data_IF_653197900201
#
_entry.id   IF_653197900201
#
_cell.length_a   1.000
_cell.length_b   1.000
_cell.length_c   1.000
_cell.angle_alpha   90.00
_cell.angle_beta   90.00
_cell.angle_gamma   90.00
#
_symmetry.space_group_name_H-M   'P 1'
#
loop_
_entity.id
_entity.type
_entity.pdbx_description
1 polymer ?
#
# COMPACT_ATOMS: atom_id res chain seq x y z
N UNK A 1 17.31 -8.37 3.34
CA UNK A 1 16.51 -7.75 4.09
C UNK A 1 16.14 -6.63 2.40
N UNK A 2 14.97 -6.80 2.12
CA UNK A 2 14.54 -5.87 0.92
C UNK A 2 14.89 -4.37 1.32
N UNK A 3 15.03 -3.31 0.67
CA UNK A 3 15.32 -2.40 0.81
C UNK A 3 14.19 -1.58 0.54
N UNK A 4 13.24 -0.68 1.05
CA UNK A 4 11.65 -0.89 0.78
C UNK A 4 12.29 0.92 -0.42
N UNK A 5 11.58 0.66 -1.14
CA UNK A 5 11.43 1.31 -2.49
C UNK A 5 11.72 2.46 -2.38
N UNK A 6 11.46 3.50 -1.22
CA UNK A 6 11.67 4.76 -1.10
C UNK A 6 13.20 4.89 -0.69
N UNK A 7 13.59 4.30 0.07
CA UNK A 7 15.13 4.30 0.45
C UNK A 7 16.25 4.08 -0.40
N UNK A 8 15.74 2.49 -1.67
CA UNK A 8 16.39 2.54 -2.57
C UNK A 8 16.87 3.43 -3.65
N UNK A 9 15.43 4.44 -4.14
CA UNK A 9 15.18 5.55 -4.97
C UNK A 9 16.27 6.90 -4.36
N UNK A 10 16.22 7.12 -3.04
CA UNK A 10 17.01 8.24 -2.16
C UNK A 10 18.34 8.07 -2.55
N UNK A 11 18.24 6.54 -1.80
CA UNK A 11 19.95 6.15 -2.34
C UNK A 11 20.44 6.62 -3.26
N UNK A 12 20.14 5.85 -4.45
CA UNK A 12 20.74 6.04 -5.60
C UNK A 12 20.61 7.46 -6.37
N UNK A 13 19.59 8.39 -6.14
CA UNK A 13 19.50 9.81 -6.09
C UNK A 13 20.31 10.09 -5.38
N UNK A 14 21.09 9.84 -4.17
CA UNK A 14 22.17 10.52 -3.76
C UNK A 14 23.38 10.20 -3.97
N UNK A 15 23.63 9.09 -4.41
CA UNK A 15 24.59 8.44 -4.84
C UNK A 15 24.89 9.06 -6.71
N UNK A 16 24.10 9.59 -7.02
CA UNK A 16 24.36 10.18 -8.39
C UNK A 16 24.59 11.54 -8.04
N UNK A 17 24.37 12.50 -7.13
CA UNK A 17 24.76 13.60 -6.64
C UNK A 17 23.86 14.45 -6.46
N UNK A 18 22.29 14.00 -6.06
CA UNK A 18 21.55 14.50 -6.24
C UNK A 18 21.05 14.85 -4.39
N UNK A 19 22.13 15.70 -3.79
CA UNK A 19 22.12 15.86 -2.63
C UNK A 19 21.58 17.12 -2.03
N UNK A 20 20.55 18.34 -2.60
CA UNK A 20 20.14 19.44 -2.24
C UNK A 20 18.72 18.63 -1.86
N UNK A 21 18.31 18.79 -0.05
CA UNK A 21 17.20 18.20 -0.19
C UNK A 21 15.91 19.02 -0.94
N UNK A 22 15.89 20.47 -0.99
CA UNK A 22 15.05 20.69 -2.14
C UNK A 22 14.77 19.93 -3.43
N UNK A 23 15.54 19.49 -3.74
CA UNK A 23 15.86 19.30 -5.14
C UNK A 23 15.36 17.55 -5.15
N UNK A 24 15.76 16.54 -4.01
CA UNK A 24 15.62 15.57 -3.88
C UNK A 24 14.27 15.42 -3.15
N UNK A 25 13.68 16.13 -2.65
CA UNK A 25 11.86 16.24 -2.43
C UNK A 25 11.76 16.32 -3.95
N UNK A 26 12.17 17.59 -4.46
CA UNK A 26 11.06 17.80 -5.43
C UNK A 26 11.21 16.45 -6.99
N UNK A 27 12.70 15.34 -6.58
CA UNK A 27 12.90 14.55 -7.65
C UNK A 27 11.47 13.19 -6.57
N UNK A 28 12.00 13.26 -5.71
CA UNK A 28 10.68 12.30 -4.88
C UNK A 28 9.35 12.39 -5.63
N UNK A 29 8.56 13.73 -5.42
CA UNK A 29 7.62 14.10 -5.34
C UNK A 29 6.81 13.63 -7.15
N UNK A 30 7.99 13.82 -8.26
CA UNK A 30 7.91 13.59 -9.43
C UNK A 30 7.80 12.19 -9.47
N UNK A 31 8.64 10.92 -9.16
CA UNK A 31 8.62 9.90 -8.94
C UNK A 31 7.39 8.98 -8.39
N UNK A 32 6.93 9.76 -7.41
CA UNK A 32 5.81 8.91 -6.70
C UNK A 32 4.67 9.07 -7.40
N UNK A 33 4.65 10.77 -8.25
CA UNK A 33 3.30 10.83 -8.66
C UNK A 33 3.29 9.95 -10.18
N UNK A 34 4.36 9.88 -10.60
CA UNK A 34 4.30 8.81 -12.28
C UNK A 34 4.14 7.42 -11.80
N UNK A 35 4.60 6.76 -10.64
CA UNK A 35 4.66 5.65 -10.10
C UNK A 35 3.37 4.99 -9.08
N UNK A 36 2.33 5.97 -9.19
CA UNK A 36 1.15 5.79 -7.86
C UNK A 36 1.91 5.69 -6.97
N UNK A 37 2.74 6.07 -6.26
CA UNK A 37 3.71 6.01 -5.18
C UNK A 37 4.88 4.79 -5.25
N UNK A 38 5.36 4.44 -6.10
CA UNK A 38 5.98 3.55 -6.84
C UNK A 38 5.60 1.82 -6.59
N UNK A 39 3.97 2.06 -6.92
CA UNK A 39 3.57 0.62 -7.11
C UNK A 39 3.37 0.56 -8.29
N UNK A 40 3.80 1.03 -8.97
CA UNK A 40 3.16 0.96 -10.58
C UNK A 40 4.66 0.86 -11.49
N UNK A 41 5.14 -0.26 -12.01
CA UNK A 41 6.49 -0.10 -12.55
C UNK A 41 6.20 -0.56 -13.91
N UNK A 42 4.68 -0.75 -14.30
CA UNK A 42 4.97 -0.93 -16.20
C UNK A 42 2.83 -0.55 -16.51
N UNK A 43 2.77 -0.04 -17.62
CA UNK A 43 1.80 0.67 -17.48
C UNK A 43 0.65 -0.48 -17.53
N UNK A 44 -0.60 0.06 -17.47
CA UNK A 44 -1.69 -0.73 -17.72
C UNK A 44 -2.15 -0.57 -19.52
N UNK A 45 -2.58 -1.41 -20.09
CA UNK A 45 -3.53 -1.15 -21.08
C UNK A 45 -4.90 -1.81 -21.29
N UNK A 46 -5.30 -1.40 -19.78
CA UNK A 46 -6.86 -2.31 -19.37
C UNK A 46 -7.32 -0.90 -19.13
N UNK A 47 -8.24 -0.63 -20.58
CA UNK A 47 -9.18 0.66 -20.41
C UNK A 47 -10.40 0.18 -20.59
N UNK A 48 -11.23 -0.05 -19.54
CA UNK A 48 -12.48 -0.90 -19.22
C UNK A 48 -13.99 -0.26 -19.83
N UNK A 49 -14.18 1.08 -19.78
CA UNK A 49 -15.04 1.81 -20.31
C UNK A 49 -15.33 1.88 -21.63
N UNK A 50 -14.64 2.66 -22.13
CA UNK A 50 -14.51 3.03 -23.70
C UNK A 50 -12.86 3.83 -24.45
N UNK A 51 -13.10 4.20 -25.72
CA UNK A 51 -12.26 4.99 -26.10
C UNK A 51 -11.66 6.25 -25.28
N UNK A 52 -12.64 6.72 -25.36
CA UNK A 52 -12.57 8.11 -24.41
C UNK A 52 -11.14 8.20 -23.29
N UNK A 53 -11.08 7.02 -22.27
CA UNK A 53 -10.05 6.72 -21.50
C UNK A 53 -8.26 6.59 -21.86
N UNK A 54 -7.98 6.58 -23.59
CA UNK A 54 -6.79 6.40 -23.81
C UNK A 54 -6.52 7.96 -24.14
N UNK A 55 -5.57 8.45 -22.85
CA UNK A 55 -5.28 9.37 -23.13
C UNK A 55 -4.01 10.38 -24.12
N UNK A 56 -3.67 9.00 -25.13
CA UNK A 56 -2.62 9.33 -26.41
C UNK A 56 -3.16 9.40 -27.40
N UNK A 57 -3.37 10.74 -27.85
CA UNK A 57 -3.68 11.68 -29.15
C UNK A 57 -3.36 10.34 -30.45
N UNK A 58 -2.08 10.06 -30.54
CA UNK A 58 -1.44 9.23 -31.56
C UNK A 58 -2.53 8.26 -32.02
N UNK A 59 -2.68 7.56 -30.48
CA UNK A 59 -3.76 6.04 -31.24
C UNK A 59 -4.89 6.66 -31.80
N UNK A 60 -5.53 7.79 -31.87
CA UNK A 60 -6.92 8.21 -32.62
C UNK A 60 -7.01 8.31 -34.18
N UNK A 61 -5.32 7.95 -34.58
CA UNK A 61 -5.25 8.53 -36.22
C UNK A 61 -5.96 7.43 -36.96
N UNK A 62 -5.83 6.30 -36.55
CA UNK A 62 -6.65 5.22 -37.14
C UNK A 62 -8.01 5.11 -36.90
N UNK A 63 -8.91 5.89 -36.43
CA UNK A 63 -10.07 6.35 -36.39
C UNK A 63 -10.86 5.41 -34.81
N UNK A 64 -11.92 5.86 -34.43
CA UNK A 64 -12.93 5.43 -33.22
C UNK A 64 -12.60 3.74 -33.21
N UNK A 65 -13.25 3.33 -34.41
CA UNK A 65 -13.65 1.93 -34.58
C UNK A 65 -12.19 1.20 -34.49
N UNK A 66 -11.46 1.03 -34.62
CA UNK A 66 -10.20 0.51 -34.85
C UNK A 66 -9.66 0.56 -33.12
N UNK A 67 -9.27 1.72 -32.91
CA UNK A 67 -8.87 2.04 -30.91
C UNK A 67 -10.40 1.14 -30.16
N UNK A 68 -11.41 1.09 -30.29
CA UNK A 68 -12.19 0.42 -30.04
C UNK A 68 -12.05 -1.30 -30.15
N UNK A 69 -11.69 -1.90 -31.03
CA UNK A 69 -11.57 -2.88 -31.65
C UNK A 69 -9.93 -3.17 -30.78
N UNK A 70 -9.15 -2.86 -30.77
CA UNK A 70 -8.17 -2.69 -30.09
C UNK A 70 -7.99 -2.85 -28.27
N UNK A 71 -8.78 -2.22 -27.71
CA UNK A 71 -9.29 -1.60 -27.01
C UNK A 71 -9.48 -2.84 -25.96
N UNK A 72 -10.68 -3.92 -27.02
CA UNK A 72 -11.49 -5.05 -26.41
C UNK A 72 -10.43 -6.32 -26.31
N UNK A 73 -9.39 -6.34 -27.97
CA UNK A 73 -8.47 -7.36 -27.40
C UNK A 73 -7.57 -7.27 -26.51
N UNK A 74 -7.46 -5.55 -25.66
CA UNK A 74 -6.76 -5.65 -24.51
C UNK A 74 -7.16 -6.27 -23.69
N UNK A 75 -8.42 -5.69 -23.75
CA UNK A 75 -8.98 -5.86 -22.22
C UNK A 75 -9.51 -7.95 -22.13
N UNK A 76 -8.92 -8.43 -23.31
CA UNK A 76 -8.83 -10.08 -23.47
C UNK A 76 -7.41 -10.44 -23.16
N UNK A 77 -6.49 -9.67 -22.67
CA UNK A 77 -4.82 -10.18 -21.93
C UNK A 77 -4.39 -9.99 -23.73
N UNK A 78 -4.69 -9.48 -24.73
CA UNK A 78 -4.02 -8.98 -25.95
C UNK A 78 -3.54 -7.70 -26.63
N UNK A 79 -3.02 -6.86 -25.62
CA UNK A 79 -2.28 -5.72 -25.16
C UNK A 79 -1.57 -4.87 -26.73
N UNK A 80 -1.20 -5.68 -27.58
CA UNK A 80 0.37 -5.45 -28.23
C UNK A 80 -0.31 -4.57 -29.12
N UNK A 81 -1.61 -4.80 -30.06
CA UNK A 81 -2.44 -3.97 -31.16
C UNK A 81 -2.82 -2.03 -30.32
N UNK A 82 -3.44 -2.33 -29.29
CA UNK A 82 -3.23 -1.06 -28.63
C UNK A 82 -2.05 -0.17 -28.30
N UNK A 83 -0.71 -1.04 -27.86
CA UNK A 83 0.20 -0.37 -27.62
C UNK A 83 0.80 0.23 -28.87
N UNK A 84 0.56 -0.73 -29.70
CA UNK A 84 1.11 -0.04 -31.04
C UNK A 84 0.62 0.72 -31.66
N UNK A 85 -0.99 1.33 -31.68
CA UNK A 85 -1.74 2.42 -31.96
C UNK A 85 -1.15 3.87 -30.75
N UNK A 86 -0.85 3.36 -29.73
CA UNK A 86 -0.63 4.56 -28.64
C UNK A 86 0.79 4.65 -29.36
N UNK A 87 1.77 4.46 -29.53
CA UNK A 87 3.42 4.39 -29.72
C UNK A 87 3.76 4.08 -31.02
N UNK A 88 3.28 3.87 -31.90
CA UNK A 88 3.84 3.29 -33.24
C UNK A 88 4.45 4.41 -33.65
N UNK A 89 5.30 4.56 -34.60
CA UNK A 89 6.05 5.38 -35.45
C UNK A 89 6.35 6.72 -34.49
N UNK A 90 6.81 6.49 -33.35
CA UNK A 90 7.23 7.43 -31.97
C UNK A 90 8.49 7.34 -31.33
N UNK A 91 9.56 8.42 -30.92
CA UNK A 91 10.39 8.00 -30.05
C UNK A 91 11.58 6.84 -30.64
N UNK A 92 11.57 6.82 -32.12
CA UNK A 92 11.82 5.46 -32.76
C UNK A 92 11.64 4.33 -32.67
N UNK A 93 10.51 3.98 -32.26
CA UNK A 93 9.66 2.88 -33.15
C UNK A 93 8.98 2.22 -34.09
N UNK A 94 9.69 2.72 -34.80
CA UNK A 94 10.11 2.17 -36.49
C UNK A 94 9.55 1.51 -37.04
N UNK A 95 9.81 0.29 -36.42
CA UNK A 95 9.46 -1.22 -36.84
C UNK A 95 7.89 -1.52 -36.07
N UNK A 96 7.15 -2.54 -36.93
CA UNK A 96 6.01 -3.28 -36.38
C UNK A 96 6.45 -3.81 -34.97
N UNK A 97 5.88 -3.51 -33.94
CA UNK A 97 5.87 -4.09 -32.58
C UNK A 97 6.35 -3.32 -31.60
N UNK A 98 7.15 -2.55 -32.05
CA UNK A 98 7.90 -1.59 -31.02
C UNK A 98 6.84 -0.58 -30.57
N UNK A 99 5.93 -0.65 -30.44
CA UNK A 99 4.74 0.04 -29.31
C UNK A 99 4.62 -0.53 -28.79
N UNK A 100 4.42 -1.81 -28.58
CA UNK A 100 4.59 -2.90 -27.53
C UNK A 100 5.81 -3.05 -27.07
N UNK A 101 6.55 -3.29 -27.51
CA UNK A 101 8.10 -3.33 -26.77
C UNK A 101 8.77 -2.82 -25.59
N UNK A 102 8.58 -0.81 -26.26
CA UNK A 102 9.34 -0.31 -25.86
C UNK A 102 7.57 0.71 -24.89
N UNK A 103 7.20 -0.24 -24.84
CA UNK A 103 5.50 1.07 -23.53
C UNK A 103 6.33 1.27 -22.50
N UNK A 104 5.68 2.20 -21.71
CA UNK A 104 6.02 2.78 -20.05
C UNK A 104 6.36 1.98 -19.29
N UNK A 105 7.71 1.71 -18.85
CA UNK A 105 8.14 1.05 -17.56
C UNK A 105 8.52 1.96 -16.49
N UNK A 106 8.63 1.29 -15.66
CA UNK A 106 9.66 2.03 -14.38
C UNK A 106 8.99 2.96 -13.36
N UNK A 107 9.45 3.96 -12.78
CA UNK A 107 9.10 4.55 -11.54
C UNK A 107 8.71 6.02 -12.66
N UNK A 108 9.38 6.31 -13.98
CA UNK A 108 9.23 7.56 -14.78
C UNK A 108 8.52 7.04 -15.91
N UNK A 109 8.04 6.29 -15.96
CA UNK A 109 7.06 5.69 -17.66
C UNK A 109 8.24 5.94 -18.43
N UNK A 110 9.35 5.15 -18.52
CA UNK A 110 9.97 5.28 -19.47
C UNK A 110 9.43 4.84 -20.68
N UNK A 111 9.33 5.45 -22.30
CA UNK A 111 8.43 5.18 -23.54
C UNK A 111 9.56 5.07 -24.48
N UNK A 112 9.25 4.11 -25.87
CA UNK A 112 9.56 4.43 -26.47
C UNK A 112 11.74 4.16 -27.16
N UNK A 113 11.62 3.54 -28.30
CA UNK A 113 12.88 2.66 -28.31
C UNK A 113 13.99 3.13 -27.93
N UNK A 114 14.17 4.87 -28.72
CA UNK A 114 15.17 5.56 -28.67
C UNK A 114 15.56 6.00 -27.00
N UNK A 115 14.52 6.51 -26.11
CA UNK A 115 14.92 6.60 -25.01
C UNK A 115 15.27 5.33 -24.24
N UNK A 116 15.12 4.17 -24.56
CA UNK A 116 15.45 3.13 -24.45
C UNK A 116 16.65 2.33 -24.40
N UNK A 117 17.32 2.68 -25.59
CA UNK A 117 18.50 2.94 -25.96
C UNK A 117 19.74 3.88 -24.77
N UNK A 118 18.83 5.35 -24.78
CA UNK A 118 19.65 6.11 -24.51
C UNK A 118 20.02 5.75 -22.81
N UNK A 119 18.92 5.21 -22.36
CA UNK A 119 18.83 4.74 -20.64
C UNK A 119 20.02 3.63 -20.85
N UNK A 120 19.81 2.95 -21.44
CA UNK A 120 20.32 1.30 -21.54
C UNK A 120 22.32 1.95 -21.37
N UNK A 121 22.35 2.52 -22.87
CA UNK A 121 24.03 2.93 -22.76
C UNK A 121 24.26 3.61 -21.82
N UNK A 122 23.77 4.40 -21.04
CA UNK A 122 23.99 5.40 -19.78
C UNK A 122 24.40 4.43 -18.89
N UNK A 123 23.46 3.71 -18.28
CA UNK A 123 23.19 2.68 -17.11
C UNK A 123 24.02 1.35 -17.37
N UNK A 124 24.45 0.52 -18.97
CA UNK A 124 25.09 -0.42 -18.47
C UNK A 124 23.86 -1.33 -18.57
N UNK A 125 22.88 -1.17 -19.37
CA UNK A 125 21.69 -2.38 -19.40
C UNK A 125 21.09 -2.31 -20.95
N UNK A 126 21.26 -3.63 -21.28
CA UNK A 126 20.63 -4.16 -22.60
C UNK A 126 19.22 -4.09 -22.43
N UNK A 127 18.59 -2.63 -22.56
CA UNK A 127 17.05 -2.57 -22.59
C UNK A 127 16.82 -2.79 -23.88
N UNK A 128 17.40 -2.70 -25.31
CA UNK A 128 16.35 -3.23 -26.06
C UNK A 128 16.37 -4.63 -26.52
N UNK A 129 17.25 -5.47 -25.74
CA UNK A 129 17.12 -7.05 -25.92
C UNK A 129 15.72 -7.52 -25.03
N UNK A 130 16.35 -6.69 -23.32
CA UNK A 130 16.12 -6.71 -22.53
C UNK A 130 14.84 -5.81 -21.74
N UNK A 131 14.08 -4.99 -22.54
CA UNK A 131 12.93 -3.88 -22.12
C UNK A 131 12.21 -3.67 -20.71
N UNK A 132 12.12 -5.39 -20.64
CA UNK A 132 11.27 -5.95 -18.73
C UNK A 132 12.17 -5.84 -17.84
N UNK A 133 13.49 -5.32 -17.87
CA UNK A 133 14.59 -4.34 -17.38
C UNK A 133 13.96 -3.50 -16.54
N UNK A 134 13.52 -2.33 -17.17
CA UNK A 134 13.41 -1.09 -17.44
C UNK A 134 12.28 -1.19 -15.98
N UNK A 135 11.33 -2.06 -15.77
CA UNK A 135 10.45 -2.76 -14.46
C UNK A 135 10.84 -3.52 -13.46
N UNK A 136 11.90 -3.70 -13.57
CA UNK A 136 12.66 -4.06 -12.35
C UNK A 136 12.85 -2.98 -11.35
N UNK A 137 12.46 -2.99 -9.88
CA UNK A 137 12.59 -1.84 -9.11
C UNK A 137 14.29 -1.14 -9.06
N UNK A 138 15.12 -1.92 -9.04
CA UNK A 138 16.55 -1.41 -8.86
C UNK A 138 16.97 -0.78 -10.08
N UNK A 139 16.77 -1.02 -11.27
CA UNK A 139 16.68 -0.23 -12.36
C UNK A 139 16.01 0.46 -12.88
N UNK A 140 14.41 0.59 -12.39
CA UNK A 140 13.82 1.30 -12.26
C UNK A 140 14.05 2.98 -11.74
N UNK A 141 14.94 2.68 -10.42
CA UNK A 141 15.32 3.82 -9.42
C UNK A 141 16.53 4.26 -10.29
N UNK A 142 17.49 3.67 -11.05
CA UNK A 142 18.81 4.20 -11.65
C UNK A 142 18.40 5.38 -12.86
N UNK A 143 17.06 4.24 -13.56
CA UNK A 143 16.39 5.02 -14.63
C UNK A 143 15.87 6.26 -14.19
N UNK A 144 15.17 6.41 -12.97
CA UNK A 144 14.25 7.29 -12.85
C UNK A 144 15.38 8.31 -12.46
N UNK A 145 16.81 7.99 -11.77
CA UNK A 145 17.96 9.22 -11.61
C UNK A 145 18.48 9.81 -12.55
N UNK A 146 18.31 8.96 -13.95
CA UNK A 146 19.33 8.94 -15.15
C UNK A 146 18.08 9.80 -15.98
N UNK A 147 16.66 9.94 -15.78
CA UNK A 147 15.66 10.67 -16.52
C UNK A 147 15.81 11.87 -16.04
N UNK A 148 15.68 12.15 -14.33
CA UNK A 148 16.30 13.39 -14.28
C UNK A 148 17.08 14.44 -13.96
N UNK A 149 18.03 14.05 -14.92
CA UNK A 149 19.40 14.34 -14.90
C UNK A 149 19.88 15.05 -16.29
N UNK A 150 19.29 14.02 -17.01
CA UNK A 150 19.09 14.34 -17.95
C UNK A 150 17.63 15.35 -19.34
N UNK A 151 17.15 14.97 -18.10
CA UNK A 151 15.32 15.79 -18.87
C UNK A 151 14.86 17.11 -17.90
N UNK A 152 15.68 17.67 -16.61
CA UNK A 152 15.49 18.20 -15.59
C UNK A 152 16.22 19.34 -15.65
N UNK A 153 16.52 20.35 -16.36
CA UNK A 153 17.75 21.52 -16.46
C UNK A 153 17.81 22.10 -14.77
N UNK A 154 19.04 22.19 -14.67
CA UNK A 154 19.34 22.57 -12.91
C UNK A 154 18.76 23.83 -12.37
N UNK A 155 18.66 24.92 -13.23
CA UNK A 155 17.86 25.73 -12.72
C UNK A 155 16.44 25.45 -12.72
N UNK A 156 15.84 24.09 -12.63
CA UNK A 156 13.91 23.69 -12.64
C UNK A 156 14.26 23.09 -11.57
N UNK A 157 15.49 22.23 -11.36
CA UNK A 157 15.35 20.70 -10.19
C UNK A 157 14.51 21.72 -8.67
N UNK A 158 14.53 22.28 -8.48
CA UNK A 158 14.16 22.88 -6.73
C UNK A 158 12.88 23.66 -6.98
N UNK A 159 12.47 23.75 -8.25
CA UNK A 159 11.03 24.24 -8.54
C UNK A 159 9.86 23.28 -9.13
N UNK A 160 9.00 22.70 -8.33
CA UNK A 160 7.80 21.83 -8.62
C UNK A 160 7.57 21.89 -9.97
N UNK A 161 6.90 23.09 -10.18
CA UNK A 161 5.88 23.26 -11.92
C UNK A 161 6.70 23.70 -12.83
N UNK A 162 8.13 23.90 -12.55
CA UNK A 162 9.28 24.06 -13.73
C UNK A 162 9.90 22.86 -14.16
N UNK A 163 10.13 21.79 -13.05
CA UNK A 163 10.02 20.11 -13.26
C UNK A 163 9.05 19.62 -13.51
N UNK A 164 7.76 19.63 -13.45
CA UNK A 164 6.97 19.23 -13.91
C UNK A 164 6.60 19.35 -15.64
N UNK A 165 6.89 20.75 -16.27
CA UNK A 165 6.80 21.13 -17.42
C UNK A 165 7.86 20.25 -18.10
N UNK A 166 9.21 20.05 -17.18
CA UNK A 166 10.72 19.99 -17.74
C UNK A 166 10.00 18.17 -18.46
N UNK A 167 9.14 17.45 -17.67
CA UNK A 167 8.93 16.14 -17.30
C UNK A 167 7.96 15.86 -18.18
N UNK A 168 6.86 16.69 -18.37
CA UNK A 168 5.52 16.28 -18.55
C UNK A 168 5.21 16.96 -20.24
N UNK A 169 5.87 18.07 -20.24
CA UNK A 169 6.02 19.30 -21.31
C UNK A 169 4.62 20.21 -21.15
N UNK A 170 3.60 19.74 -19.83
CA UNK A 170 2.48 20.49 -19.37
C UNK A 170 2.41 20.19 -18.00
N UNK A 171 1.55 20.97 -17.53
CA UNK A 171 0.95 20.67 -16.13
C UNK A 171 0.04 19.71 -15.34
N UNK A 172 0.23 18.86 -16.26
CA UNK A 172 -1.09 17.57 -15.83
C UNK A 172 -0.06 17.53 -14.00
N UNK A 173 -1.28 17.20 -13.58
CA UNK A 173 -0.93 16.86 -11.92
C UNK A 173 -0.05 17.93 -11.38
N UNK A 174 0.01 18.59 -11.65
CA UNK A 174 1.11 19.55 -11.02
C UNK A 174 0.52 19.95 -9.47
N UNK A 175 -0.84 19.88 -8.57
CA UNK A 175 -1.41 20.09 -7.25
C UNK A 175 -0.73 18.56 -6.39
N UNK A 176 -1.15 17.61 -7.03
CA UNK A 176 -0.64 16.36 -6.79
C UNK A 176 1.01 16.13 -6.77
N UNK A 177 1.67 17.17 -7.55
CA UNK A 177 3.38 17.19 -7.53
C UNK A 177 3.54 18.12 -6.41
N UNK A 178 2.96 19.04 -6.01
CA UNK A 178 2.92 20.30 -5.19
C UNK A 178 3.00 19.77 -3.45
N UNK A 179 2.16 18.81 -3.74
CA UNK A 179 1.35 18.30 -2.64
C UNK A 179 2.38 17.46 -1.83
N UNK A 180 2.88 16.36 -2.79
CA UNK A 180 3.96 15.14 -2.42
C UNK A 180 5.47 15.71 -2.45
N UNK A 181 5.79 17.13 -2.81
CA UNK A 181 7.06 17.98 -2.57
C UNK A 181 6.69 18.47 -1.19
N UNK A 182 5.69 18.45 -0.70
CA UNK A 182 5.95 19.30 0.68
C UNK A 182 5.97 18.38 1.60
N UNK A 183 5.17 17.00 1.22
CA UNK A 183 5.50 15.94 2.28
C UNK A 183 6.96 15.49 2.15
N UNK A 184 7.44 15.54 0.69
CA UNK A 184 9.10 14.76 0.78
C UNK A 184 9.85 15.75 1.63
N UNK A 185 9.63 17.39 1.35
CA UNK A 185 10.29 18.17 2.25
C UNK A 185 10.36 18.20 3.72
N UNK A 186 9.36 17.71 4.12
CA UNK A 186 9.09 17.38 5.45
C UNK A 186 9.97 15.74 6.10
N UNK A 187 9.90 15.13 5.07
CA UNK A 187 10.56 13.76 5.38
C UNK A 187 11.94 14.03 5.43
N UNK A 188 12.33 14.71 4.42
CA UNK A 188 14.30 15.31 4.55
C UNK A 188 14.83 16.02 5.36
N UNK A 189 14.45 15.24 6.35
CA UNK A 189 15.40 16.00 7.65
C UNK A 189 16.46 16.15 7.12
N UNK A 190 17.36 17.43 8.58
CA UNK A 190 18.49 17.30 8.48
C UNK A 190 19.23 15.86 8.52
N UNK A 191 18.94 14.66 9.29
CA UNK A 191 19.13 13.68 9.75
C UNK A 191 19.12 12.90 8.66
N UNK A 192 18.05 12.72 8.31
CA UNK A 192 17.80 11.54 6.66
C UNK A 192 19.00 12.19 5.63
N UNK A 193 19.30 13.27 5.67
CA UNK A 193 20.06 13.80 4.47
C UNK A 193 21.55 13.64 4.71
N UNK A 194 21.84 13.71 6.30
CA UNK A 194 23.50 13.06 6.72
C UNK A 194 23.38 11.67 6.54
N UNK A 195 22.47 10.59 6.51
CA UNK A 195 22.43 9.67 6.67
C UNK A 195 22.57 9.07 5.31
N UNK A 196 21.59 9.90 4.09
CA UNK A 196 21.98 9.38 2.55
C UNK A 196 23.28 9.91 2.20
N UNK A 197 24.03 10.70 2.68
CA UNK A 197 25.10 10.84 1.97
C UNK A 197 26.22 10.40 2.60
N UNK A 198 26.43 9.52 4.13
CA UNK A 198 27.08 8.61 4.10
C UNK A 198 26.53 6.91 3.64
N UNK A 199 25.62 6.94 2.78
CA UNK A 199 25.12 5.53 2.25
C UNK A 199 24.89 4.45 3.30
N UNK A 200 23.96 5.03 4.54
CA UNK A 200 23.81 4.04 5.70
C UNK A 200 22.24 4.07 5.38
N UNK A 201 21.17 4.07 4.46
CA UNK A 201 20.69 3.86 3.95
C UNK A 201 19.86 2.32 3.83
N UNK A 202 19.22 1.95 4.89
CA UNK A 202 18.51 0.26 5.03
C UNK A 202 19.28 -0.20 6.22
N UNK A 203 20.22 0.16 7.19
CA UNK A 203 20.59 0.17 8.71
C UNK A 203 20.16 1.02 9.39
N UNK A 204 19.09 0.76 10.69
CA UNK A 204 18.78 1.29 11.57
C UNK A 204 20.29 1.38 12.72
N UNK A 205 20.47 2.48 12.78
CA UNK A 205 21.42 2.14 14.30
C UNK A 205 21.64 3.33 15.04
N UNK A 206 21.42 3.37 16.34
CA UNK A 206 20.86 3.74 17.42
C UNK A 206 21.28 5.33 17.23
N UNK A 207 20.16 6.08 17.72
CA UNK A 207 20.16 8.08 17.49
C UNK A 207 21.24 8.20 19.10
N UNK A 208 22.05 8.91 18.77
CA UNK A 208 22.85 10.11 19.41
C UNK A 208 22.62 11.38 18.45
N UNK A 209 22.27 12.48 19.45
CA UNK A 209 21.18 13.86 19.40
C UNK A 209 21.53 14.49 18.08
N UNK A 210 20.29 14.99 17.17
CA UNK A 210 20.19 15.98 16.68
C UNK A 210 19.63 16.92 17.59
N UNK A 211 19.95 18.32 17.18
CA UNK A 211 19.35 19.48 18.27
C UNK A 211 18.39 20.26 17.75
N UNK A 212 17.49 20.46 18.15
CA UNK A 212 16.52 21.78 17.55
C UNK A 212 15.81 21.70 16.41
N UNK A 213 14.26 22.04 16.19
CA UNK A 213 13.73 22.98 17.29
C UNK A 213 12.63 22.54 18.57
N UNK A 214 12.47 23.41 19.22
CA UNK A 214 11.68 23.03 20.46
C UNK A 214 12.25 21.67 20.89
N UNK A 215 12.77 21.95 22.28
CA UNK A 215 13.18 21.00 23.64
C UNK A 215 11.78 20.58 23.74
N UNK A 216 11.61 19.82 23.68
CA UNK A 216 10.55 18.86 25.17
C UNK A 216 11.60 17.83 25.45
N UNK A 217 11.81 18.85 26.51
CA UNK A 217 12.96 18.22 27.54
C UNK A 217 12.51 16.69 27.77
N UNK A 218 13.23 15.65 27.95
CA UNK A 218 13.25 14.35 28.31
C UNK A 218 12.24 14.27 29.51
N UNK A 219 11.39 13.35 29.44
CA UNK A 219 9.83 13.43 30.18
C UNK A 219 10.99 12.68 31.39
N UNK A 220 10.74 12.97 32.62
CA UNK A 220 11.00 12.07 33.85
C UNK A 220 10.50 12.50 34.89
N UNK A 221 10.67 11.88 36.59
CA UNK A 221 9.84 12.05 37.57
C UNK A 221 9.68 13.57 37.98
N UNK A 222 8.37 14.03 38.24
CA UNK A 222 8.36 15.64 38.21
C UNK A 222 7.96 16.15 37.16
N UNK A 223 7.78 15.85 36.25
CA UNK A 223 7.12 16.01 35.10
C UNK A 223 5.38 15.85 35.35
N UNK A 224 4.41 17.07 34.52
CA UNK A 224 3.57 17.06 34.59
C UNK A 224 2.94 17.84 32.87
N UNK A 225 1.58 17.17 32.23
CA UNK A 225 1.41 17.75 31.41
C UNK A 225 0.51 16.71 30.30
N UNK A 226 0.31 17.09 29.11
CA UNK A 226 -0.33 16.44 28.36
C UNK A 226 0.59 15.15 27.28
N UNK A 227 2.19 15.65 27.64
CA UNK A 227 3.15 14.98 27.12
C UNK A 227 3.36 13.56 27.88
N UNK A 228 3.26 13.92 29.21
CA UNK A 228 3.32 12.90 30.63
C UNK A 228 2.20 11.82 30.50
N UNK A 229 0.74 12.70 29.98
CA UNK A 229 -0.56 11.44 29.72
C UNK A 229 -0.34 10.75 28.39
N UNK A 230 0.38 11.15 27.57
CA UNK A 230 0.47 10.45 26.31
C UNK A 230 1.28 9.14 26.36
N UNK A 231 2.77 9.67 27.04
CA UNK A 231 3.75 8.35 27.89
C UNK A 231 3.07 7.63 28.47
N UNK A 232 2.25 7.93 29.85
CA UNK A 232 1.26 7.27 30.72
C UNK A 232 0.43 5.92 29.56
N UNK A 233 -0.44 6.50 28.57
CA UNK A 233 -1.26 6.23 27.84
C UNK A 233 -0.51 4.61 26.83
N UNK A 234 0.67 5.18 26.60
CA UNK A 234 1.48 4.66 25.46
C UNK A 234 1.97 3.22 26.37
N UNK A 235 2.24 3.80 28.05
CA UNK A 235 2.88 2.21 28.76
C UNK A 235 2.16 2.03 29.02
N UNK A 236 0.67 2.09 29.25
CA UNK A 236 -0.59 1.31 29.95
C UNK A 236 -1.22 0.17 28.31
N UNK A 237 -0.91 1.29 27.44
CA UNK A 237 -1.77 0.27 26.02
C UNK A 237 -0.47 -0.95 25.78
N UNK A 238 0.68 -1.04 26.06
CA UNK A 238 1.62 -1.95 26.05
C UNK A 238 1.74 -2.87 26.82
N UNK A 239 0.97 -2.72 28.12
CA UNK A 239 0.76 -3.24 29.71
C UNK A 239 1.62 -3.45 30.66
N UNK A 240 2.23 -2.17 30.84
CA UNK A 240 3.06 -1.58 31.63
C UNK A 240 2.64 -1.06 32.57
N UNK A 241 2.62 -1.57 33.80
CA UNK A 241 1.58 -1.38 34.95
C UNK A 241 2.97 -0.49 36.01
N UNK A 242 2.40 0.20 37.24
CA UNK A 242 2.58 0.88 38.40
C UNK A 242 3.60 0.28 38.73
N UNK A 243 3.87 -1.12 38.42
CA UNK A 243 4.94 -1.92 39.60
C UNK A 243 4.83 -2.68 40.73
N UNK A 244 3.22 -2.14 41.14
CA UNK A 244 2.65 -3.27 42.33
C UNK A 244 1.81 -3.67 42.22
N UNK A 245 1.59 -4.15 40.76
CA UNK A 245 0.20 -5.24 40.07
C UNK A 245 -0.78 -4.06 39.89
N UNK A 246 -0.60 -2.60 39.93
CA UNK A 246 -2.13 -1.73 39.88
C UNK A 246 -1.90 -1.33 38.46
N UNK A 247 -2.78 -0.81 38.40
CA UNK A 247 -3.02 -0.08 36.50
C UNK A 247 -2.48 1.11 36.82
N UNK A 248 -1.69 1.57 35.50
CA UNK A 248 -0.86 3.00 35.37
C UNK A 248 -2.23 3.94 35.15
N UNK A 249 -2.30 4.56 36.04
CA UNK A 249 -3.33 5.81 35.85
C UNK A 249 -2.38 7.00 34.85
N UNK A 250 -3.51 7.20 34.07
CA UNK A 250 -3.16 8.26 32.54
C UNK A 250 -3.78 9.81 33.41
N UNK A 251 -3.24 10.30 33.98
CA UNK A 251 -3.28 11.67 34.99
C UNK A 251 -2.86 12.17 34.31
N UNK A 252 -1.40 12.21 33.69
CA UNK A 252 -0.78 13.86 33.20
C UNK A 252 0.39 13.44 34.09
N UNK A 253 0.86 13.22 35.45
CA UNK A 253 1.70 13.31 36.29
C UNK A 253 2.81 11.77 36.46
N UNK A 254 3.52 12.85 36.35
CA UNK A 254 4.80 11.75 36.24
C UNK A 254 5.64 11.48 37.38
N UNK A 255 4.90 10.83 38.28
CA UNK A 255 5.35 9.73 39.41
C UNK A 255 6.06 8.49 39.70
N UNK A 256 5.91 7.79 40.89
CA UNK A 256 6.45 6.63 41.04
C UNK A 256 6.45 5.67 40.57
N UNK A 257 4.81 5.62 39.89
CA UNK A 257 4.63 4.65 38.89
C UNK A 257 4.73 4.95 37.57
N UNK A 258 4.49 6.04 37.09
CA UNK A 258 5.11 6.02 35.67
C UNK A 258 6.37 5.66 35.34
N UNK A 259 7.36 6.11 36.36
CA UNK A 259 8.51 5.78 36.46
C UNK A 259 8.82 4.29 36.84
N UNK A 260 8.23 3.59 37.44
CA UNK A 260 8.34 2.13 37.81
C UNK A 260 7.50 1.41 36.16
N UNK A 261 6.64 1.86 35.24
CA UNK A 261 6.03 1.62 34.36
C UNK A 261 7.51 1.98 33.16
N UNK A 262 8.22 2.57 33.40
CA UNK A 262 8.93 3.29 32.39
C UNK A 262 10.24 2.79 32.56
N UNK A 263 10.83 2.44 33.43
CA UNK A 263 11.99 1.23 33.61
C UNK A 263 11.68 -0.02 33.58
N UNK A 264 10.52 -0.34 33.50
CA UNK A 264 9.86 -1.54 33.25
C UNK A 264 10.19 -2.14 31.33
N UNK A 265 9.61 -0.75 31.29
CA UNK A 265 9.61 -0.47 29.88
C UNK A 265 11.05 -0.33 28.88
N UNK A 266 11.70 0.05 29.80
CA UNK A 266 13.33 0.26 29.03
C UNK A 266 13.82 -1.28 29.45
N UNK A 267 13.70 -1.82 30.32
CA UNK A 267 14.47 -3.02 30.60
C UNK A 267 14.02 -3.87 29.76
N UNK A 268 12.50 -3.79 29.49
CA UNK A 268 12.15 -5.12 28.30
C UNK A 268 12.85 -5.00 26.86
N UNK A 269 12.95 -3.86 26.26
CA UNK A 269 13.32 -2.94 25.61
C UNK A 269 15.14 -2.71 25.46
N UNK A 270 15.53 -3.55 26.39
CA UNK A 270 17.16 -3.35 26.79
C UNK A 270 17.79 -2.02 25.80
N UNK A 271 16.74 -1.08 26.47
CA UNK A 271 17.46 0.09 27.17
C UNK A 271 18.02 0.54 28.89
N UNK A 272 19.23 1.85 28.47
CA UNK A 272 19.32 2.02 30.30
C UNK A 272 17.91 2.37 30.90
N UNK A 273 17.73 1.36 32.06
CA UNK A 273 16.25 1.56 32.81
C UNK A 273 16.66 3.00 33.86
N UNK A 274 16.55 4.23 33.02
CA UNK A 274 16.55 5.47 34.22
C UNK A 274 15.76 6.18 34.75
N UNK A 275 14.62 5.66 34.35
CA UNK A 275 13.37 6.23 34.46
C UNK A 275 13.02 7.61 33.67
N UNK A 276 13.98 7.81 32.69
CA UNK A 276 13.69 9.16 31.81
C UNK A 276 13.17 8.79 30.74
N UNK A 277 12.24 9.12 29.88
CA UNK A 277 11.67 9.36 28.63
C UNK A 277 11.90 10.27 27.96
N UNK A 278 13.69 10.11 28.07
CA UNK A 278 14.34 10.38 26.71
C UNK A 278 14.07 10.46 25.17
N UNK A 279 14.79 10.97 24.15
CA UNK A 279 14.59 10.27 22.60
C UNK A 279 14.48 8.78 22.82
N UNK A 280 15.76 8.64 23.00
CA UNK A 280 15.54 6.46 22.65
C UNK A 280 14.76 5.43 23.45
N UNK A 281 13.99 6.70 24.63
CA UNK A 281 13.16 5.68 25.33
C UNK A 281 11.82 6.22 24.70
N UNK A 282 11.70 7.61 23.91
CA UNK A 282 10.28 7.97 23.04
C UNK A 282 10.25 6.70 21.71
N UNK A 283 11.53 7.24 21.01
CA UNK A 283 11.87 6.20 19.32
C UNK A 283 10.82 4.60 19.78
N UNK A 284 12.05 3.92 20.93
CA UNK A 284 11.41 2.74 21.17
C UNK A 284 10.06 2.57 21.37
N UNK A 285 9.58 3.41 22.12
CA UNK A 285 7.72 3.66 22.80
C UNK A 285 6.65 3.57 21.12
N UNK A 286 7.70 4.24 20.56
CA UNK A 286 6.96 4.21 18.87
C UNK A 286 6.99 3.72 18.27
N UNK A 287 7.96 2.55 18.10
CA UNK A 287 8.28 1.49 17.59
C UNK A 287 7.35 0.19 18.14
N UNK A 288 7.00 0.23 19.52
CA UNK A 288 6.58 -0.74 20.19
C UNK A 288 4.61 -0.57 19.93
N UNK A 289 4.62 0.59 20.01
CA UNK A 289 3.19 0.73 19.60
C UNK A 289 3.10 0.88 18.30
N UNK A 290 3.86 1.35 17.20
CA UNK A 290 3.48 0.48 15.88
C UNK A 290 3.63 -1.18 15.48
N UNK A 291 4.29 -1.71 16.27
CA UNK A 291 4.28 -3.12 15.98
C UNK A 291 2.82 -3.64 16.66
N UNK A 292 2.30 -2.76 18.27
CA UNK A 292 1.19 -3.26 18.56
C UNK A 292 0.07 -3.01 17.45
N UNK A 293 -0.04 -2.28 17.19
CA UNK A 293 -0.44 -1.40 15.84
C UNK A 293 -0.61 -2.68 14.61
N UNK A 294 0.19 -2.91 13.88
CA UNK A 294 0.59 -3.87 13.39
C UNK A 294 0.13 -5.28 13.50
N UNK A 295 0.47 -5.68 14.74
CA UNK A 295 0.15 -7.18 14.99
C UNK A 295 -1.90 -6.89 15.19
N UNK A 296 -2.27 -6.36 15.85
CA UNK A 296 -3.93 -5.61 16.16
C UNK A 296 -4.19 -5.62 14.77
N UNK A 297 -3.89 -4.87 13.56
CA UNK A 297 -4.46 -5.11 12.13
C UNK A 297 -4.32 -5.96 11.59
N UNK A 298 -3.26 -7.05 11.98
CA UNK A 298 -3.16 -8.32 11.50
C UNK A 298 -4.25 -9.19 12.03
N UNK A 299 -4.24 -8.79 13.44
CA UNK A 299 -5.30 -10.02 13.96
C UNK A 299 -6.94 -9.29 13.67
N UNK A 300 -7.03 -7.88 13.64
CA UNK A 300 -8.48 -7.77 13.27
C UNK A 300 -8.47 -8.69 12.12
N UNK A 301 -7.47 -8.40 10.47
CA UNK A 301 -7.99 -8.80 9.49
C UNK A 301 -8.77 -10.19 9.21
N UNK A 302 -8.25 -11.39 10.59
CA UNK A 302 -8.21 -12.32 10.51
C UNK A 302 -9.73 -12.81 11.02
N UNK A 303 -10.94 -13.72 10.62
CA UNK A 303 -11.87 -14.33 10.92
C UNK A 303 -12.55 -14.83 11.98
N UNK A 304 -11.49 -15.70 12.40
CA UNK A 304 -11.05 -16.31 13.89
C UNK A 304 -10.91 -15.36 14.83
N UNK A 305 -10.57 -14.21 15.00
CA UNK A 305 -10.41 -13.44 15.53
C UNK A 305 -11.80 -12.66 16.13
N UNK A 306 -11.85 -12.18 17.80
CA UNK A 306 -12.62 -11.75 18.52
C UNK A 306 -13.13 -10.12 17.88
N UNK A 307 -12.17 -9.87 17.22
CA UNK A 307 -12.00 -8.16 16.79
C UNK A 307 -12.69 -7.91 15.24
N UNK A 308 -12.89 -9.44 14.94
CA UNK A 308 -13.09 -9.16 13.39
C UNK A 308 -14.63 -8.89 13.07
N UNK A 309 -15.19 -8.27 12.19
CA UNK A 309 -16.62 -7.51 11.71
C UNK A 309 -17.33 -9.01 11.71
N UNK A 310 -17.01 -9.82 10.74
CA UNK A 310 -17.29 -11.06 10.65
C UNK A 310 -17.23 -12.14 11.46
N UNK A 311 -16.53 -12.27 13.01
CA UNK A 311 -16.29 -13.13 13.95
C UNK A 311 -17.90 -14.27 14.31
N UNK A 312 -18.51 -13.60 14.17
CA UNK A 312 -19.65 -14.12 14.78
C UNK A 312 -20.23 -14.77 13.30
N UNK A 313 -20.23 -14.71 12.36
CA UNK A 313 -20.70 -15.71 11.28
C UNK A 313 -19.57 -16.98 10.94
N UNK A 314 -18.26 -16.03 11.50
CA UNK A 314 -17.29 -17.54 10.80
C UNK A 314 -17.23 -18.39 12.22
N UNK A 315 -17.66 -18.29 13.40
CA UNK A 315 -17.60 -19.37 14.17
C UNK A 315 -19.19 -20.18 14.38
N UNK A 316 -20.08 -19.41 13.41
CA UNK A 316 -20.75 -20.43 13.06
C UNK A 316 -20.64 -21.06 11.45
N UNK A 317 -19.89 -20.88 10.84
CA UNK A 317 -19.24 -22.02 10.16
C UNK A 317 -18.56 -22.63 10.49
N UNK A 318 -17.40 -22.48 11.39
CA UNK A 318 -16.31 -23.05 12.09
C UNK A 318 -17.43 -24.12 13.03
N UNK A 319 -18.36 -24.17 13.99
CA UNK A 319 -18.89 -24.91 14.35
C UNK A 319 -19.54 -26.12 13.76
N UNK A 320 -19.72 -25.25 12.68
CA UNK A 320 -20.87 -26.89 11.75
C UNK A 320 -20.07 -26.78 10.66
N UNK A 321 -18.48 -26.54 10.15
CA UNK A 321 -17.25 -27.47 9.69
C UNK A 321 -16.80 -28.77 11.16
N UNK A 322 -17.03 -28.06 12.10
CA UNK A 322 -16.26 -29.10 13.59
C UNK A 322 -16.89 -30.03 13.41
N UNK A 323 -18.91 -29.89 13.34
CA UNK A 323 -19.41 -31.23 13.54
C UNK A 323 -19.48 -31.68 12.11
N UNK A 324 -19.29 -31.05 10.77
CA UNK A 324 -19.37 -32.40 10.18
C UNK A 324 -18.00 -33.14 9.89
N UNK A 325 -16.61 -32.26 10.68
CA UNK A 325 -15.73 -33.53 10.84
C UNK A 325 -15.27 -34.81 11.36
N UNK A 326 -16.51 -33.83 12.54
CA UNK A 326 -17.41 -35.21 14.15
C UNK A 326 -18.16 -35.86 13.02
N UNK A 327 -18.59 -35.92 12.35
CA UNK A 327 -19.71 -36.91 11.33
C UNK A 327 -19.15 -38.08 10.40
N UNK A 328 -17.45 -37.07 9.85
CA UNK A 328 -16.82 -38.24 9.04
C UNK A 328 -15.49 -38.51 10.15
N UNK A 329 -15.75 -38.34 11.08
CA UNK A 329 -14.99 -38.82 12.07
C UNK A 329 -13.22 -38.85 11.69
N UNK A 330 -13.19 -37.11 11.67
CA UNK A 330 -12.31 -36.40 11.79
C UNK A 330 -11.92 -36.10 13.19
N UNK A 331 -10.88 -35.61 13.39
CA UNK A 331 -11.10 -34.45 14.31
C UNK A 331 -10.78 -32.71 13.50
N UNK A 332 -11.32 -31.87 13.99
CA UNK A 332 -11.01 -30.34 13.89
C UNK A 332 -9.38 -30.22 13.52
N UNK A 333 -9.35 -29.70 12.30
CA UNK A 333 -7.60 -28.90 12.36
C UNK A 333 -7.66 -27.66 11.42
N UNK A 334 -6.47 -27.13 11.29
CA UNK A 334 -6.32 -25.69 10.75
C UNK A 334 -7.03 -25.95 9.48
N UNK A 335 -7.05 -27.17 8.36
CA UNK A 335 -8.17 -26.90 7.19
C UNK A 335 -9.54 -26.65 7.71
N UNK A 336 -10.28 -27.41 8.81
CA UNK A 336 -11.37 -27.07 8.74
C UNK A 336 -11.21 -25.32 9.13
N UNK A 337 -10.53 -25.00 9.75
CA UNK A 337 -10.83 -23.86 10.25
C UNK A 337 -10.53 -22.67 8.59
N UNK A 338 -9.95 -23.04 7.96
CA UNK A 338 -9.78 -22.35 6.72
C UNK A 338 -10.90 -23.00 5.56
N UNK A 339 -11.43 -23.48 5.77
CA UNK A 339 -12.84 -23.88 5.07
C UNK A 339 -14.06 -23.27 5.68
N UNK A 340 -14.15 -23.13 7.12
CA UNK A 340 -15.06 -21.79 7.71
C UNK A 340 -15.15 -20.77 7.08
N UNK A 341 -13.45 -19.97 7.68
CA UNK A 341 -13.02 -18.74 6.71
C UNK A 341 -13.74 -19.14 5.02
N UNK A 342 -13.69 -20.00 4.26
CA UNK A 342 -13.75 -19.34 2.61
C UNK A 342 -15.50 -19.74 2.72
N UNK A 343 -16.21 -20.66 3.77
CA UNK A 343 -17.41 -20.44 3.51
C UNK A 343 -18.05 -19.08 4.22
N UNK A 344 -17.31 -18.62 5.03
CA UNK A 344 -17.84 -17.09 5.94
C UNK A 344 -18.05 -16.48 4.48
N UNK A 345 -16.65 -15.99 3.59
CA UNK A 345 -16.43 -15.02 2.51
C UNK A 345 -17.43 -15.24 1.80
N UNK A 346 -17.35 -16.46 1.04
CA UNK A 346 -18.57 -16.86 0.15
C UNK A 346 -20.15 -16.32 0.43
N UNK A 347 -20.54 -16.65 1.86
CA UNK A 347 -21.59 -16.54 2.42
C UNK A 347 -21.94 -14.80 2.49
N UNK A 348 -20.73 -14.12 2.72
CA UNK A 348 -21.25 -12.82 2.55
C UNK A 348 -21.18 -12.62 1.49
N UNK A 349 -20.18 -13.12 0.26
CA UNK A 349 -20.56 -12.45 -1.15
C UNK A 349 -21.96 -12.95 -1.59
N UNK A 350 -22.47 -13.80 -1.18
CA UNK A 350 -23.94 -14.47 -1.55
C UNK A 350 -24.98 -13.39 -0.68
N UNK A 351 -24.68 -12.62 0.28
CA UNK A 351 -25.82 -11.53 0.84
C UNK A 351 -26.18 -12.48 1.98
N UNK A 352 -25.88 -13.80 2.61
CA UNK A 352 -26.36 -14.32 3.73
C UNK A 352 -26.00 -13.22 4.85
N UNK A 353 -26.97 -13.59 5.91
CA UNK A 353 -26.30 -13.03 7.21
C UNK A 353 -26.13 -13.65 8.66
N UNK A 354 -26.07 -15.04 8.15
CA UNK A 354 -25.79 -16.08 9.14
C UNK A 354 -25.84 -17.17 8.00
N UNK A 355 -24.91 -18.25 9.11
CA UNK A 355 -24.47 -19.68 8.70
C UNK A 355 -25.30 -20.61 9.73
N UNK A 356 -26.53 -21.52 9.83
CA UNK A 356 -26.73 -22.55 10.57
C UNK A 356 -26.34 -23.51 9.69
N UNK A 357 -26.12 -24.45 8.96
CA UNK A 357 -25.35 -25.35 8.51
C UNK A 357 -24.58 -25.38 7.62
N UNK A 358 -23.42 -26.33 7.58
CA UNK A 358 -22.55 -26.66 6.34
C UNK A 358 -22.51 -28.11 5.75
N UNK A 359 -22.67 -28.48 4.61
CA UNK A 359 -22.68 -29.49 3.88
C UNK A 359 -21.60 -29.60 2.77
N UNK A 360 -21.59 -30.55 2.55
CA UNK A 360 -20.68 -31.51 1.14
C UNK A 360 -21.61 -32.16 0.28
N UNK A 361 -20.89 -31.95 -0.92
CA UNK A 361 -21.63 -32.75 -1.86
C UNK A 361 -21.52 -34.25 -2.17
N UNK A 362 -22.15 -34.91 -2.70
CA UNK A 362 -21.64 -36.26 -2.47
C UNK A 362 -20.39 -36.93 -2.75
N UNK A 363 -19.95 -36.06 -3.39
CA UNK A 363 -18.16 -36.77 -4.26
C UNK A 363 -17.21 -35.61 -3.36
N UNK A 364 -17.84 -34.61 -2.32
CA UNK A 364 -17.07 -33.84 -1.47
C UNK A 364 -16.20 -32.76 -1.95
N UNK A 365 -16.68 -32.73 -3.29
CA UNK A 365 -15.35 -31.40 -3.90
C UNK A 365 -16.52 -29.97 -3.96
N UNK A 366 -17.59 -29.67 -3.58
CA UNK A 366 -18.25 -29.01 -2.71
C UNK A 366 -18.17 -28.81 -1.05
N UNK A 367 -18.20 -27.40 -0.87
CA UNK A 367 -19.07 -27.44 0.44
C UNK A 367 -20.15 -26.06 0.27
N UNK A 368 -21.03 -26.71 1.43
CA UNK A 368 -22.03 -25.53 0.92
C UNK A 368 -22.73 -24.91 2.65
N UNK A 369 -22.45 -23.10 2.57
CA UNK A 369 -22.71 -22.67 3.62
C UNK A 369 -24.42 -22.43 3.79
N UNK A 370 -25.13 -22.70 4.49
CA UNK A 370 -26.43 -22.66 4.58
C UNK A 370 -27.42 -21.74 5.43
N UNK A 371 -27.85 -20.71 5.17
CA UNK A 371 -28.93 -20.37 5.90
C UNK A 371 -30.62 -20.83 5.64
N UNK A 372 -31.18 -20.78 7.17
CA UNK A 372 -32.18 -21.40 7.26
C UNK A 372 -32.39 -22.70 7.10
N UNK A 373 -33.30 -23.66 7.68
CA UNK A 373 -34.14 -25.03 7.41
C UNK A 373 -33.58 -25.72 6.40
N UNK A 374 -33.18 -26.77 6.26
CA UNK A 374 -32.65 -27.54 5.37
C UNK A 374 -33.76 -27.99 4.43
N UNK A 375 -34.97 -28.31 4.66
CA UNK A 375 -35.77 -28.94 4.12
C UNK A 375 -36.94 -27.58 3.78
N UNK A 376 -36.55 -26.10 4.24
CA UNK A 376 -37.58 -25.13 3.36
C UNK A 376 -36.79 -24.64 2.05
N UNK A 377 -38.10 -24.41 1.41
CA UNK A 377 -37.81 -23.40 -0.26
C UNK A 377 -37.14 -22.29 0.13
N UNK A 378 -37.12 -21.62 0.97
CA UNK A 378 -37.04 -20.38 1.47
C UNK A 378 -35.10 -20.28 1.85
N UNK A 379 -34.66 -21.31 1.51
CA UNK A 379 -33.37 -21.45 2.04
C UNK A 379 -32.38 -21.13 1.29
N UNK A 380 -31.35 -20.23 2.04
CA UNK A 380 -30.01 -19.55 0.77
C UNK A 380 -28.65 -20.66 1.18
N UNK A 381 -28.02 -20.65 0.09
CA UNK A 381 -27.04 -21.16 -0.24
C UNK A 381 -25.67 -20.42 -0.71
N UNK A 382 -24.82 -20.76 0.06
CA UNK A 382 -23.41 -20.07 -0.71
C UNK A 382 -22.32 -21.19 -0.67
N UNK A 383 -21.74 -21.33 -1.94
CA UNK A 383 -20.79 -22.71 -1.88
C UNK A 383 -19.05 -22.85 -2.67
N UNK A 384 -18.75 -23.25 -1.79
CA UNK A 384 -16.81 -23.26 -2.05
C UNK A 384 -16.27 -24.62 -2.93
N UNK A 385 -15.56 -24.45 -3.40
CA UNK A 385 -14.33 -25.74 -3.85
C UNK A 385 -13.60 -26.20 -2.57
N UNK A 386 -13.96 -27.63 -1.96
CA UNK A 386 -13.37 -27.52 -0.90
C UNK A 386 -12.10 -27.60 -0.86
N UNK A 387 -11.60 -28.36 -2.12
CA UNK A 387 -10.07 -28.22 -2.05
C UNK A 387 -9.32 -27.06 -2.09
N UNK A 388 -9.97 -26.05 -3.35
CA UNK A 388 -9.17 -24.84 -3.06
C UNK A 388 -9.13 -24.21 -1.12
N UNK A 389 -10.65 -24.16 -0.48
CA UNK A 389 -11.25 -23.75 0.66
C UNK A 389 -10.04 -23.79 1.12
N UNK A 390 -10.00 -25.30 1.82
CA UNK A 390 -9.04 -26.20 2.60
C UNK A 390 -7.63 -25.83 2.77
N UNK A 391 -7.47 -25.42 1.32
CA UNK A 391 -5.60 -24.86 1.06
C UNK A 391 -5.61 -23.31 1.41
N UNK A 392 -6.71 -22.48 1.18
CA UNK A 392 -6.87 -20.71 1.68
C UNK A 392 -6.41 -20.37 2.72
N UNK A 393 -5.56 -19.74 2.71
CA UNK A 393 -4.97 -19.10 3.91
C UNK A 393 -6.32 -17.77 5.09
N UNK A 394 -6.10 -18.58 6.21
CA UNK A 394 -7.37 -17.62 7.10
C UNK A 394 -7.42 -15.99 6.94
N UNK A 395 -6.15 -15.93 6.49
CA UNK A 395 -5.82 -14.40 6.18
C UNK A 395 -6.68 -13.44 5.10
N UNK A 396 -6.34 -14.91 4.09
CA UNK A 396 -6.88 -14.52 2.65
C UNK A 396 -8.28 -14.00 2.70
N UNK A 397 -9.28 -15.30 3.13
CA UNK A 397 -10.47 -15.43 3.87
C UNK A 397 -10.70 -13.91 4.38
N UNK A 398 -10.16 -13.52 5.40
CA UNK A 398 -10.57 -12.09 5.91
C UNK A 398 -10.44 -10.77 5.30
N UNK A 399 -9.14 -11.00 4.51
CA UNK A 399 -8.91 -10.03 3.32
C UNK A 399 -10.28 -9.82 2.50
N UNK A 400 -10.91 -10.94 1.58
CA UNK A 400 -11.85 -11.12 0.85
C UNK A 400 -13.02 -10.22 1.77
N UNK A 401 -13.39 -10.86 3.26
CA UNK A 401 -14.34 -10.19 3.76
C UNK A 401 -14.34 -8.58 3.91
N UNK A 402 -12.96 -8.49 3.90
CA UNK A 402 -12.80 -6.68 4.82
C UNK A 402 -13.38 -5.94 3.38
N UNK A 403 -13.02 -6.40 1.95
CA UNK A 403 -13.57 -6.05 0.85
C UNK A 403 -15.08 -5.76 0.67
N UNK A 404 -15.69 -6.82 1.07
CA UNK A 404 -17.22 -6.86 0.54
C UNK A 404 -17.80 -5.84 2.02
N UNK A 405 -17.19 -5.81 3.11
CA UNK A 405 -17.63 -4.83 4.19
C UNK A 405 -17.45 -3.15 4.16
N UNK A 406 -16.22 -2.88 3.18
CA UNK A 406 -15.87 -1.52 2.90
C UNK A 406 -17.45 -0.61 2.06
N UNK A 407 -17.91 0.72 2.55
CA UNK A 407 -19.06 0.80 2.13
C UNK A 407 -18.81 1.40 0.34
N UNK A 408 -19.96 1.36 0.03
CA UNK A 408 -19.30 1.53 -1.84
C UNK A 408 -19.54 2.80 -1.98
N UNK A 409 -18.58 3.71 -2.37
CA UNK A 409 -18.33 5.17 -2.35
C UNK A 409 -19.95 5.74 -2.86
N UNK A 410 -20.25 6.99 -2.05
CA UNK A 410 -21.95 7.21 -2.97
C UNK A 410 -21.57 8.37 -4.00
N UNK A 411 -22.02 7.70 -4.65
CA UNK A 411 -22.83 8.17 -6.36
C UNK A 411 -22.98 9.68 -5.80
N UNK A 412 -22.64 10.75 -6.04
CA UNK A 412 -23.13 11.75 -5.72
C UNK A 412 -24.28 12.36 -6.65
N UNK A 413 -25.44 12.74 -5.98
CA UNK A 413 -26.68 12.89 -6.73
C UNK A 413 -26.75 13.84 -8.04
N UNK A 414 -27.01 13.29 -9.31
CA UNK A 414 -26.67 13.99 -10.26
C UNK A 414 -27.46 15.46 -10.05
N UNK A 415 -26.97 16.39 -10.72
CA UNK A 415 -27.43 17.85 -10.86
C UNK A 415 -28.42 18.10 -11.51
N UNK A 416 -29.87 18.52 -10.95
CA UNK A 416 -31.07 18.48 -11.24
C UNK A 416 -30.95 19.81 -12.58
N UNK A 417 -31.33 19.31 -13.57
CA UNK A 417 -32.00 19.98 -14.61
C UNK A 417 -32.58 21.38 -14.89
N UNK A 418 -32.31 22.17 -13.97
CA UNK A 418 -34.05 23.31 -14.37
C UNK A 418 -33.72 23.43 -15.85
N UNK A 419 -35.39 23.04 -16.36
CA UNK A 419 -35.62 23.32 -17.20
C UNK A 419 -36.07 24.85 -17.45
N UNK A 420 -35.48 25.51 -18.71
CA UNK A 420 -35.86 27.06 -19.09
C UNK A 420 -36.82 27.44 -18.69
N UNK A 421 -36.73 28.33 -17.88
CA UNK A 421 -38.07 29.47 -17.72
C UNK A 421 -38.28 30.54 -19.05
N UNK A 422 -39.88 30.04 -19.59
CA UNK A 422 -40.07 31.29 -19.86
C UNK A 422 -40.90 32.13 -19.75
N UNK A 423 -40.55 33.61 -19.72
CA UNK A 423 -40.85 34.37 -19.23
C UNK A 423 -41.91 34.36 -20.03
N UNK A 424 -43.00 35.10 -18.93
CA UNK A 424 -44.03 36.25 -19.47
C UNK A 424 -44.78 36.87 -18.56
#
# INVERSE_FOLDING_TARGET
MAIDRETQVLTDATAAGITNPRELANFMAQVTHESNGLNRLEESFRYTRNISQIPVQSAWREGPEVLEAARKEALMGKPEHLAELMYGGRNGNDEPGDGWKYHGRGYIQLTGKDNYRAAGEALDLDLLKHPELAADPQNASRIAVWYWENRVPENARDDVRAATKAVNGKYNGLEDREHRFDEWQHRLTPDVMHRLAEGNVGNPRPALPAHGTNKASPLKEGASGEDVRLLQGSLARLGYTNGQDGELHTDGMFGPGTRAALEAFQRDHHLAADGVAGPRTMEALAQAKHQDAVQRAAQSGRPDSPMHPAHAMYEQARNAVHALDAKYGRTPDKQSDQLAGALTAEAKRQGLSKIDHVLLSDDGSRAYAVQGDLNSPNKRTADVDTAKAVNTPIEQSGAEIAKLTQPTPAIPPSPTIEGPTHGR
#
